data_IF_487729660535
#
_entry.id   IF_487729660535
#
_cell.length_a   1.000
_cell.length_b   1.000
_cell.length_c   1.000
_cell.angle_alpha   90.00
_cell.angle_beta   90.00
_cell.angle_gamma   90.00
#
_symmetry.space_group_name_H-M   'P 1'
#
loop_
_entity.id
_entity.type
_entity.pdbx_description
1 polymer ?
#
# COMPACT_ATOMS: atom_id res chain seq x y z
N UNK A 1 -27.14 16.69 12.69
CA UNK A 1 -26.82 16.31 12.11
C UNK A 1 -26.10 16.63 11.21
N UNK A 2 -25.61 16.82 10.90
CA UNK A 2 -24.35 17.35 10.10
C UNK A 2 -23.37 17.02 10.14
N UNK A 3 -23.01 15.82 11.05
CA UNK A 3 -21.57 15.32 11.02
C UNK A 3 -21.12 14.94 9.44
N UNK A 4 -20.42 15.52 9.26
CA UNK A 4 -19.71 14.82 7.78
C UNK A 4 -18.77 13.52 8.50
N UNK A 5 -18.28 12.86 7.85
CA UNK A 5 -17.93 11.72 7.80
C UNK A 5 -16.81 11.79 6.76
N UNK A 6 -15.52 11.81 6.89
CA UNK A 6 -15.05 11.62 6.14
C UNK A 6 -14.15 10.23 5.59
N UNK A 7 -14.66 9.66 4.36
CA UNK A 7 -14.52 8.78 3.85
C UNK A 7 -13.14 7.95 4.04
N UNK A 8 -12.86 6.98 3.91
CA UNK A 8 -11.44 6.05 4.06
C UNK A 8 -10.83 6.73 2.84
N UNK A 9 -11.19 6.56 1.76
CA UNK A 9 -10.60 6.62 -0.12
C UNK A 9 -10.38 8.46 0.66
N UNK A 10 -10.84 9.52 0.68
CA UNK A 10 -10.95 10.50 1.31
C UNK A 10 -9.54 10.83 2.14
N UNK A 11 -9.56 10.10 2.85
CA UNK A 11 -8.14 10.43 4.20
C UNK A 11 -6.76 9.51 3.49
N UNK A 12 -7.19 9.01 2.83
CA UNK A 12 -6.50 7.98 1.56
C UNK A 12 -5.61 9.23 0.64
N UNK A 13 -6.44 9.72 -0.01
CA UNK A 13 -6.69 10.75 -0.87
C UNK A 13 -5.49 12.20 -0.14
N UNK A 14 -6.61 12.97 0.31
CA UNK A 14 -5.75 13.71 1.45
C UNK A 14 -3.98 13.29 1.63
N UNK A 15 -4.13 12.30 2.34
CA UNK A 15 -2.71 11.85 3.13
C UNK A 15 -1.35 11.52 1.68
N UNK A 16 -2.29 11.35 0.93
CA UNK A 16 -1.02 11.27 -0.57
C UNK A 16 -0.93 12.49 -0.99
N UNK A 17 -1.88 13.53 -1.09
CA UNK A 17 -1.96 14.72 -1.51
C UNK A 17 -0.87 15.83 -0.42
N UNK A 18 -0.82 15.45 1.03
CA UNK A 18 -0.01 15.84 1.62
C UNK A 18 1.77 15.53 1.69
N UNK A 19 1.59 14.30 0.56
CA UNK A 19 2.75 13.68 0.85
C UNK A 19 3.90 14.50 -0.50
N UNK A 20 2.71 14.58 -1.80
CA UNK A 20 3.61 15.11 -2.55
C UNK A 20 4.39 15.87 -2.81
N UNK A 21 5.01 16.82 -1.44
CA UNK A 21 6.27 17.23 -1.61
C UNK A 21 7.52 16.41 -1.53
N UNK A 22 7.17 15.30 -0.73
CA UNK A 22 8.19 14.32 -0.54
C UNK A 22 8.45 13.40 -1.29
N UNK A 23 7.21 13.02 -2.17
CA UNK A 23 7.24 12.31 -3.47
C UNK A 23 8.16 12.93 -4.58
N UNK A 24 8.61 14.33 -4.61
CA UNK A 24 8.77 15.16 -5.52
C UNK A 24 10.38 14.75 -5.70
N UNK A 25 10.35 14.57 -4.37
CA UNK A 25 12.59 14.41 -3.85
C UNK A 25 12.66 13.07 -4.28
N UNK A 26 11.83 12.32 -4.74
CA UNK A 26 12.39 11.05 -4.81
C UNK A 26 12.80 10.74 -6.96
N UNK A 27 13.45 9.55 -6.43
CA UNK A 27 13.99 9.13 -7.86
C UNK A 27 12.42 8.94 -8.87
N UNK A 28 12.81 8.95 -10.02
CA UNK A 28 10.95 8.96 -10.89
C UNK A 28 10.67 6.91 -10.85
N UNK A 29 11.58 5.98 -10.74
CA UNK A 29 11.33 4.72 -10.05
C UNK A 29 11.10 4.71 -8.78
N UNK A 30 11.44 5.70 -8.10
CA UNK A 30 10.55 5.82 -6.71
C UNK A 30 9.15 6.21 -6.35
N UNK A 31 8.74 7.02 -7.60
CA UNK A 31 7.56 7.62 -7.70
C UNK A 31 6.78 6.49 -7.72
N UNK A 32 7.15 5.96 -8.79
CA UNK A 32 6.07 5.03 -9.21
C UNK A 32 5.84 3.98 -7.94
N UNK A 33 6.54 3.38 -7.65
CA UNK A 33 6.52 2.49 -6.32
C UNK A 33 5.67 2.92 -5.43
N UNK A 34 5.95 4.82 -4.62
CA UNK A 34 5.25 5.06 -4.25
C UNK A 34 3.77 4.99 -4.37
N UNK A 35 3.51 5.52 -5.36
CA UNK A 35 2.14 5.47 -6.33
C UNK A 35 1.59 4.41 -6.17
N UNK A 36 1.90 3.20 -6.08
CA UNK A 36 1.33 1.93 -6.10
C UNK A 36 1.68 1.81 -4.97
N UNK A 37 2.12 1.58 -3.55
CA UNK A 37 1.71 1.67 -2.13
C UNK A 37 0.74 2.33 -2.38
N UNK A 38 -0.07 3.42 -2.53
CA UNK A 38 -1.01 4.23 -2.14
C UNK A 38 -2.58 3.03 -3.24
N UNK A 39 -1.80 2.75 -4.51
CA UNK A 39 -2.69 1.79 -4.60
C UNK A 39 -2.99 0.65 -3.97
N UNK A 40 -2.24 -0.27 -3.64
CA UNK A 40 -2.45 -1.31 -2.71
C UNK A 40 -3.02 -0.81 -1.68
N UNK A 41 -3.00 0.13 -0.76
CA UNK A 41 -3.79 0.73 0.47
C UNK A 41 -4.85 0.81 -0.33
N UNK A 42 -5.54 1.42 -1.36
CA UNK A 42 -6.63 1.25 -1.79
C UNK A 42 -7.52 0.51 -1.93
N UNK A 43 -6.74 -0.78 -2.01
CA UNK A 43 -7.36 -1.97 -3.07
C UNK A 43 -7.76 -2.74 -1.43
N UNK A 44 -7.28 -2.88 -0.08
CA UNK A 44 -7.57 -3.04 1.08
C UNK A 44 -8.35 -2.02 1.65
N UNK A 45 -9.28 -0.97 1.40
CA UNK A 45 -10.29 -0.30 1.67
C UNK A 45 -11.21 -0.73 2.37
N UNK A 46 -11.77 -1.66 2.13
CA UNK A 46 -13.06 -2.27 2.67
C UNK A 46 -11.95 -2.91 4.56
N UNK A 47 -10.85 -3.76 4.52
CA UNK A 47 -10.29 -3.75 5.79
C UNK A 47 -10.29 -2.72 6.62
N UNK A 48 -9.37 -1.64 5.71
CA UNK A 48 -8.75 -0.64 6.76
C UNK A 48 -10.17 -0.01 7.16
N UNK A 49 -11.65 0.14 6.68
CA UNK A 49 -12.28 0.61 6.67
C UNK A 49 -13.51 0.15 8.37
N UNK A 50 -12.83 -1.07 8.33
CA UNK A 50 -13.55 -2.21 9.42
C UNK A 50 -12.79 -1.84 10.65
N UNK A 51 -11.65 -1.32 10.94
CA UNK A 51 -10.93 -1.33 12.08
C UNK A 51 -10.57 -0.06 12.66
N UNK A 52 -11.76 -0.41 13.60
CA UNK A 52 -11.90 1.32 14.54
C UNK A 52 -10.87 1.26 15.27
N UNK A 53 -10.23 1.06 15.63
CA UNK A 53 -9.63 1.22 16.45
C UNK A 53 -7.49 1.47 16.03
N UNK A 54 -7.59 1.92 14.83
CA UNK A 54 -6.38 2.20 13.99
C UNK A 54 -6.74 3.04 13.96
N UNK A 55 -5.96 4.47 13.67
CA UNK A 55 -5.82 5.39 12.67
C UNK A 55 -5.88 5.03 11.05
N UNK A 56 -6.55 5.90 10.37
CA UNK A 56 -7.00 5.41 8.64
C UNK A 56 -5.11 5.00 8.29
N UNK A 57 -4.33 6.28 8.72
CA UNK A 57 -2.96 6.36 8.12
C UNK A 57 -2.00 4.87 8.49
N UNK A 58 -2.43 4.84 10.12
CA UNK A 58 -2.01 3.28 10.31
C UNK A 58 -2.58 1.92 9.61
N UNK A 59 -3.79 2.25 9.32
CA UNK A 59 -4.49 0.98 8.69
C UNK A 59 -3.95 0.89 7.49
N UNK A 60 -3.74 1.76 6.64
CA UNK A 60 -3.46 2.16 5.31
C UNK A 60 -1.79 1.49 5.16
N UNK A 61 -0.90 1.69 5.88
CA UNK A 61 0.29 1.58 6.09
C UNK A 61 0.54 -0.06 6.50
N UNK A 62 -0.45 -0.56 6.91
CA UNK A 62 -0.45 -2.42 7.16
C UNK A 62 -1.01 -2.55 5.95
N UNK A 63 -1.63 -2.07 5.29
CA UNK A 63 -2.44 -2.44 3.79
C UNK A 63 -1.27 -2.47 2.75
N UNK A 64 -0.29 -1.86 3.08
CA UNK A 64 1.05 -1.50 2.38
C UNK A 64 1.81 -2.38 2.41
N UNK A 65 2.20 -2.66 3.72
CA UNK A 65 3.09 -3.54 4.16
C UNK A 65 2.60 -5.28 3.58
N UNK A 66 1.07 -5.38 4.12
CA UNK A 66 0.70 -6.69 3.70
C UNK A 66 0.56 -7.07 2.03
N UNK A 67 0.43 -5.87 1.13
CA UNK A 67 0.91 -6.19 -0.31
C UNK A 67 2.42 -6.44 -0.64
N UNK A 68 3.30 -5.57 0.29
CA UNK A 68 4.50 -5.91 -0.12
C UNK A 68 5.02 -7.55 0.35
N UNK A 69 4.70 -7.73 1.79
CA UNK A 69 4.87 -8.98 1.82
C UNK A 69 3.96 -10.02 0.85
N UNK A 70 2.96 -9.91 0.41
CA UNK A 70 2.66 -10.86 -0.67
C UNK A 70 3.34 -11.06 -1.81
N UNK A 71 3.96 -9.57 -2.33
CA UNK A 71 4.91 -9.69 -3.42
C UNK A 71 5.94 -10.32 -2.93
N UNK A 72 6.90 -10.10 -2.12
CA UNK A 72 7.95 -10.85 -1.26
C UNK A 72 7.54 -12.36 -1.60
N UNK A 73 6.71 -12.80 -0.87
CA UNK A 73 6.59 -14.35 -0.87
C UNK A 73 6.19 -15.15 -2.23
N UNK A 74 5.38 -14.22 -3.35
CA UNK A 74 5.60 -14.64 -4.49
C UNK A 74 6.57 -14.49 -5.42
N UNK A 75 7.55 -13.71 -5.15
CA UNK A 75 9.00 -13.32 -5.73
C UNK A 75 9.83 -14.77 -5.21
N UNK A 76 9.47 -14.72 -3.48
CA UNK A 76 10.62 -16.20 -3.43
C UNK A 76 9.82 -17.36 -3.87
N UNK A 77 8.83 -17.80 -4.12
CA UNK A 77 8.72 -18.64 -4.43
C UNK A 77 9.20 -19.38 -6.11
N UNK A 78 8.67 -17.74 -6.98
CA UNK A 78 9.24 -18.04 -8.68
C UNK A 78 10.94 -18.36 -8.39
N UNK A 79 11.75 -17.78 -7.21
CA UNK A 79 12.77 -18.05 -7.16
C UNK A 79 13.54 -19.18 -7.03
N UNK A 80 12.61 -19.69 -6.36
CA UNK A 80 12.56 -21.29 -5.78
C UNK A 80 12.23 -22.39 -7.00
N UNK A 81 11.41 -21.85 -7.49
CA UNK A 81 10.89 -22.36 -8.95
C UNK A 81 11.85 -22.98 -9.93
N UNK A 82 12.69 -21.46 -10.27
CA UNK A 82 13.63 -21.20 -11.09
C UNK A 82 15.18 -22.08 -10.66
N UNK A 83 15.51 -22.29 -9.45
CA UNK A 83 16.37 -22.45 -8.82
C UNK A 83 16.29 -24.11 -9.09
N UNK A 84 15.41 -24.82 -9.47
CA UNK A 84 15.27 -26.09 -9.02
C UNK A 84 14.74 -26.40 -10.73
N UNK A 85 14.54 -25.24 -11.56
CA UNK A 85 14.83 -25.90 -12.79
C UNK A 85 15.83 -25.92 -12.98
N UNK A 86 16.63 -25.31 -12.80
CA UNK A 86 18.43 -24.95 -12.97
C UNK A 86 19.03 -26.16 -12.82
N UNK A 87 19.22 -26.66 -11.48
CA UNK A 87 19.46 -27.50 -10.87
C UNK A 87 19.43 -29.08 -10.79
N UNK A 88 18.47 -29.24 -12.21
CA UNK A 88 18.86 -30.64 -12.78
C UNK A 88 20.06 -31.68 -12.92
#
# INVERSE_FOLDING_TARGET
MGRTVVTITQQLTETESMLSPFRRTLRRSDQYIFDGLFAAARRHIAAIGQEESLLPFESALLAMLLEQSKEIAVLQQKIEELIKKNSC
#
